data_IF_086750767918
#
_entry.id   IF_086750767918
#
_cell.length_a   1.000
_cell.length_b   1.000
_cell.length_c   1.000
_cell.angle_alpha   90.00
_cell.angle_beta   90.00
_cell.angle_gamma   90.00
#
_symmetry.space_group_name_H-M   'P 1'
#
loop_
_entity.id
_entity.type
_entity.pdbx_description
1 polymer ?
#
# COMPACT_ATOMS: atom_id res chain seq x y z
N UNK A 1 4.89 13.81 -19.84
CA UNK A 1 3.16 14.62 -18.58
C UNK A 1 1.98 12.90 -18.53
N UNK A 2 2.30 12.12 -19.00
CA UNK A 2 1.77 11.06 -18.12
C UNK A 2 2.09 10.47 -17.12
N UNK A 3 2.93 10.41 -15.97
CA UNK A 3 3.10 9.91 -15.12
C UNK A 3 2.36 11.17 -14.29
N UNK A 4 2.13 12.18 -14.44
CA UNK A 4 1.93 13.57 -13.32
C UNK A 4 0.34 13.04 -13.28
N UNK A 5 -0.51 12.40 -14.30
CA UNK A 5 -2.00 11.91 -14.10
C UNK A 5 -2.14 10.72 -13.19
N UNK A 6 -1.49 9.98 -13.23
CA UNK A 6 -1.60 9.01 -12.27
C UNK A 6 -1.43 9.16 -10.50
N UNK A 7 -0.47 9.96 -10.77
CA UNK A 7 -0.43 10.63 -9.29
C UNK A 7 -1.17 11.13 -8.89
N UNK A 8 -2.19 11.86 -9.36
CA UNK A 8 -3.19 12.92 -9.40
C UNK A 8 -4.52 11.87 -9.40
N UNK A 9 -4.35 10.96 -9.57
CA UNK A 9 -5.68 10.04 -9.44
C UNK A 9 -5.35 9.52 -8.01
N UNK A 10 -4.31 8.85 -8.58
CA UNK A 10 -3.31 7.73 -6.43
C UNK A 10 -4.02 8.58 -5.97
N UNK A 11 -3.66 10.30 -5.49
CA UNK A 11 -3.55 11.08 -4.16
C UNK A 11 -5.34 11.38 -4.00
N UNK A 12 -5.98 11.32 -5.14
CA UNK A 12 -7.30 11.94 -5.07
C UNK A 12 -8.16 10.76 -4.31
N UNK A 13 -7.47 9.49 -4.78
CA UNK A 13 -8.30 8.38 -4.15
C UNK A 13 -7.77 7.91 -2.97
N UNK A 14 -6.62 8.20 -2.65
CA UNK A 14 -6.82 7.76 -1.17
C UNK A 14 -6.79 8.52 0.14
N UNK A 15 -6.43 10.01 0.03
CA UNK A 15 -6.96 10.94 -0.03
C UNK A 15 -8.39 11.75 0.32
N UNK A 16 -9.11 11.39 -0.18
CA UNK A 16 -10.64 11.77 -0.98
C UNK A 16 -10.19 13.60 -0.99
N UNK A 17 -8.76 13.92 -1.64
CA UNK A 17 -8.56 15.17 -2.26
C UNK A 17 -9.37 15.72 -3.37
N UNK A 18 -9.63 16.74 -3.49
CA UNK A 18 -10.60 17.50 -5.12
C UNK A 18 -9.43 17.59 -6.02
N UNK A 19 -9.85 17.38 -7.20
CA UNK A 19 -9.08 17.62 -8.36
C UNK A 19 -7.95 19.09 -8.13
N UNK A 20 -8.40 19.47 -8.02
CA UNK A 20 -8.18 20.70 -8.18
C UNK A 20 -6.98 21.24 -6.75
N UNK A 21 -7.17 20.45 -5.55
CA UNK A 21 -6.19 20.40 -4.31
C UNK A 21 -4.82 19.45 -5.53
N UNK A 22 -5.72 18.67 -5.72
CA UNK A 22 -4.49 17.27 -5.88
C UNK A 22 -3.49 17.92 -7.33
N UNK A 23 -4.19 18.44 -7.93
CA UNK A 23 -3.13 19.16 -9.25
C UNK A 23 -1.96 20.21 -9.19
N UNK A 24 -2.57 21.07 -8.03
CA UNK A 24 -2.06 21.93 -7.25
C UNK A 24 -0.85 21.65 -6.27
N UNK A 25 -1.22 20.40 -5.63
CA UNK A 25 -0.03 19.71 -4.67
C UNK A 25 0.96 19.24 -5.87
N UNK A 26 0.86 18.31 -6.78
CA UNK A 26 1.83 17.78 -7.67
C UNK A 26 2.72 18.93 -8.44
N UNK A 27 2.02 19.66 -8.39
CA UNK A 27 2.69 21.00 -9.77
C UNK A 27 3.74 21.51 -8.70
N UNK A 28 3.53 21.72 -7.45
CA UNK A 28 3.98 22.65 -6.40
C UNK A 28 5.10 21.61 -5.73
N UNK A 29 5.14 19.96 -5.42
CA UNK A 29 5.96 19.56 -5.01
C UNK A 29 7.02 18.59 -5.79
N UNK A 30 8.30 19.06 -5.57
CA UNK A 30 9.43 18.75 -5.91
C UNK A 30 8.95 16.51 -6.15
N UNK A 31 9.27 16.51 -7.71
CA UNK A 31 9.05 15.12 -8.37
C UNK A 31 9.59 13.73 -6.77
N UNK A 32 10.49 14.55 -6.66
CA UNK A 32 11.45 13.12 -5.52
C UNK A 32 10.50 12.91 -4.82
N UNK A 33 9.90 14.25 -4.00
CA UNK A 33 9.22 13.91 -2.81
C UNK A 33 7.93 13.13 -3.90
N UNK A 34 7.21 13.62 -4.42
CA UNK A 34 5.93 12.93 -4.83
C UNK A 34 6.09 11.30 -5.06
N UNK A 35 7.58 11.19 -5.62
CA UNK A 35 8.09 9.29 -5.95
C UNK A 35 7.75 8.80 -4.60
N UNK A 36 8.79 9.54 -3.93
CA UNK A 36 8.73 8.69 -2.28
C UNK A 36 7.48 8.51 -1.68
N UNK A 37 6.72 9.39 -2.04
CA UNK A 37 4.92 9.12 -1.24
C UNK A 37 4.43 8.00 -1.74
N UNK A 38 4.08 8.13 -3.50
CA UNK A 38 3.57 7.15 -4.71
C UNK A 38 4.19 5.72 -4.10
N UNK A 39 5.82 5.82 -3.38
CA UNK A 39 6.33 4.50 -2.81
C UNK A 39 5.68 3.98 -1.80
N UNK A 40 5.67 4.76 -0.72
CA UNK A 40 4.96 4.36 0.80
C UNK A 40 3.32 4.09 0.65
N UNK A 41 2.95 4.96 -0.27
CA UNK A 41 1.36 4.16 -0.27
C UNK A 41 1.17 2.73 -1.02
N UNK A 42 2.08 2.43 -2.32
CA UNK A 42 2.20 1.17 -3.15
C UNK A 42 2.12 1.08 -2.15
N UNK A 43 3.48 0.32 -1.12
CA UNK A 43 3.52 -0.14 0.00
C UNK A 43 2.60 -0.52 0.99
N UNK A 44 1.97 0.24 1.68
CA UNK A 44 0.86 0.07 2.75
C UNK A 44 -0.14 -0.66 2.36
N UNK A 45 -0.70 -0.18 0.73
CA UNK A 45 -1.62 -0.86 0.31
C UNK A 45 -1.10 -2.59 -0.46
N UNK A 46 0.27 -3.03 -0.98
CA UNK A 46 0.22 -4.27 -1.34
C UNK A 46 0.89 -4.80 0.22
N UNK A 47 0.92 -4.08 1.33
CA UNK A 47 1.08 -4.96 3.11
C UNK A 47 -0.38 -5.61 3.16
N UNK A 48 -1.31 -4.53 3.01
CA UNK A 48 -2.48 -4.98 3.31
C UNK A 48 -3.52 -5.80 3.06
N UNK A 49 -3.14 -5.68 1.30
CA UNK A 49 -3.60 -7.11 0.75
C UNK A 49 -2.43 -7.79 0.91
N UNK A 50 -1.55 -8.45 0.90
CA UNK A 50 -0.99 -9.96 1.57
C UNK A 50 -1.83 -9.97 2.93
N UNK A 51 -1.91 -9.18 3.54
CA UNK A 51 -2.58 -9.95 4.84
C UNK A 51 -3.57 -10.16 4.84
N UNK A 52 -4.67 -9.72 3.48
CA UNK A 52 -6.05 -10.26 3.34
C UNK A 52 -6.03 -11.48 2.86
N UNK A 53 -4.45 -11.85 1.90
CA UNK A 53 -4.34 -13.01 0.87
C UNK A 53 -3.85 -13.86 2.00
N UNK A 54 -3.03 -13.58 2.76
CA UNK A 54 -2.65 -14.41 4.50
C UNK A 54 -4.01 -14.80 4.96
N UNK A 55 -4.88 -14.28 5.13
CA UNK A 55 -5.82 -14.65 6.03
C UNK A 55 -6.86 -15.80 5.41
N UNK A 56 -6.85 -15.75 4.29
CA UNK A 56 -7.20 -16.69 3.29
C UNK A 56 -6.89 -17.56 2.82
N UNK A 57 -5.49 -18.08 2.95
CA UNK A 57 -4.85 -18.81 2.98
C UNK A 57 -4.62 -19.47 3.74
N UNK A 58 -4.85 -18.69 4.98
CA UNK A 58 -4.98 -19.52 6.16
C UNK A 58 -5.98 -20.11 6.43
N UNK A 59 -7.35 -19.69 6.10
CA UNK A 59 -8.66 -20.91 5.76
C UNK A 59 -8.48 -21.66 4.79
N UNK A 60 -7.33 -21.80 3.77
CA UNK A 60 -7.65 -22.83 3.01
C UNK A 60 -6.68 -23.89 3.11
N UNK A 61 -5.57 -23.62 4.04
CA UNK A 61 -4.70 -24.27 4.77
C UNK A 61 -5.47 -25.30 5.68
N UNK A 62 -6.35 -24.90 6.44
CA UNK A 62 -7.18 -25.18 7.70
C UNK A 62 -8.00 -26.22 7.00
N UNK A 63 -8.95 -25.91 5.82
CA UNK A 63 -9.83 -26.48 5.08
C UNK A 63 -8.83 -27.90 4.47
N UNK A 64 -7.66 -28.04 4.06
CA UNK A 64 -6.87 -29.04 3.14
C UNK A 64 -6.25 -29.60 4.35
N UNK A 65 -5.43 -29.67 5.06
CA UNK A 65 -5.42 -29.86 6.62
C UNK A 65 -5.97 -30.76 7.69
N UNK A 66 -7.62 -30.52 7.55
CA UNK A 66 -8.61 -31.41 7.67
C UNK A 66 -9.48 -32.15 7.01
N UNK A 67 -9.46 -31.80 5.65
CA UNK A 67 -10.33 -32.92 4.71
C UNK A 67 -9.53 -33.47 3.64
N UNK A 68 -8.11 -33.78 4.16
CA UNK A 68 -7.60 -35.40 3.35
C UNK A 68 -6.60 -35.33 4.19
N UNK A 69 -6.42 -36.44 4.65
CA UNK A 69 -5.08 -37.41 5.60
C UNK A 69 -5.21 -38.92 4.26
N UNK A 70 -4.56 -38.70 3.38
CA UNK A 70 -3.68 -39.76 2.71
C UNK A 70 -1.92 -39.42 2.93
N UNK A 71 -1.53 -38.24 2.95
CA UNK A 71 -0.32 -37.30 2.81
C UNK A 71 -0.42 -36.67 4.26
N UNK A 72 0.91 -37.27 4.70
CA UNK A 72 1.30 -36.56 5.92
C UNK A 72 2.00 -34.71 5.79
N UNK A 73 1.44 -34.60 4.90
CA UNK A 73 2.08 -33.10 4.24
C UNK A 73 0.81 -31.96 5.23
N UNK A 74 1.33 -31.12 6.26
CA UNK A 74 0.99 -30.25 6.81
C UNK A 74 0.97 -28.90 6.30
N UNK A 75 0.34 -28.61 5.28
CA UNK A 75 0.02 -27.18 4.92
C UNK A 75 -0.05 -25.95 5.51
N UNK A 76 0.45 -24.88 5.28
CA UNK A 76 0.82 -23.56 5.48
C UNK A 76 0.01 -22.29 5.11
N UNK A 77 -0.45 -20.95 5.59
CA UNK A 77 -1.01 -19.90 4.18
C UNK A 77 -0.07 -19.82 3.44
N UNK A 78 1.63 -19.36 3.67
CA UNK A 78 2.54 -19.50 2.95
C UNK A 78 2.62 -20.31 1.79
N UNK A 79 2.06 -21.36 1.81
CA UNK A 79 1.98 -22.17 0.88
C UNK A 79 1.21 -22.18 -0.41
N UNK A 80 0.66 -21.18 -0.20
CA UNK A 80 -0.70 -20.45 -1.08
C UNK A 80 -0.26 -19.06 -1.50
N UNK A 81 0.62 -18.21 -0.89
CA UNK A 81 0.53 -16.89 -1.49
C UNK A 81 2.32 -16.83 -1.76
N UNK A 82 2.44 -15.70 -2.34
CA UNK A 82 3.83 -15.36 -2.51
C UNK A 82 4.47 -14.92 -1.12
N UNK A 83 5.83 -13.84 -2.04
CA UNK A 83 6.12 -13.51 -0.64
C UNK A 83 5.57 -11.78 -0.02
N UNK A 84 6.12 -11.68 1.13
CA UNK A 84 5.11 -10.35 1.47
C UNK A 84 5.96 -9.21 0.81
N UNK A 85 5.54 -7.99 0.45
CA UNK A 85 5.86 -6.59 -0.22
C UNK A 85 6.94 -6.61 0.28
N UNK A 86 8.32 -6.21 -0.05
CA UNK A 86 9.41 -5.74 0.06
C UNK A 86 9.32 -4.21 0.16
N UNK A 87 9.81 -2.87 1.61
CA UNK A 87 9.59 -1.52 1.35
C UNK A 87 11.08 -1.03 0.74
N UNK A 88 11.10 -0.46 -0.13
CA UNK A 88 11.64 0.32 -1.29
C UNK A 88 12.80 1.24 -0.63
N UNK A 89 11.62 2.08 -0.24
CA UNK A 89 11.80 3.59 0.42
C UNK A 89 11.59 3.93 1.69
N UNK A 90 12.63 4.81 2.75
CA UNK A 90 12.63 5.14 3.63
C UNK A 90 12.57 4.47 5.19
N UNK A 91 13.50 4.49 5.68
CA UNK A 91 14.21 3.45 6.80
C UNK A 91 12.59 4.45 7.90
N UNK A 92 12.28 3.38 8.88
CA UNK A 92 11.46 3.32 10.00
C UNK A 92 10.23 4.35 9.98
N UNK A 93 9.52 4.50 8.92
CA UNK A 93 8.55 5.34 8.77
C UNK A 93 7.12 4.21 8.74
N UNK A 94 6.54 3.75 9.77
CA UNK A 94 5.82 3.07 10.27
C UNK A 94 3.88 4.14 9.34
N UNK A 95 4.08 4.71 9.02
CA UNK A 95 2.96 5.45 8.67
C UNK A 95 3.17 6.69 7.15
N UNK A 96 2.16 6.83 6.45
CA UNK A 96 2.26 7.79 5.28
C UNK A 96 2.49 9.47 5.45
N UNK A 97 1.88 9.91 6.74
CA UNK A 97 1.69 10.58 7.41
C UNK A 97 3.31 10.91 7.38
N UNK A 98 3.84 10.19 8.49
CA UNK A 98 5.30 10.36 8.82
C UNK A 98 6.11 10.57 7.93
N UNK A 99 5.70 9.65 6.88
CA UNK A 99 6.71 9.76 5.47
C UNK A 99 6.70 11.44 4.63
N UNK A 100 5.52 11.65 5.01
CA UNK A 100 5.06 13.50 4.14
C UNK A 100 5.98 14.08 5.22
N UNK A 101 5.87 14.14 5.80
CA UNK A 101 7.00 14.67 7.54
C UNK A 101 7.69 14.56 7.46
N UNK A 102 8.48 13.25 7.61
CA UNK A 102 10.14 13.50 6.65
C UNK A 102 10.65 14.40 5.63
N UNK A 103 9.49 14.21 4.83
CA UNK A 103 10.00 14.50 3.34
C UNK A 103 9.24 16.52 3.18
N UNK A 104 8.58 16.93 4.65
CA UNK A 104 8.34 18.35 4.92
C UNK A 104 6.85 18.72 3.78
N UNK A 105 6.12 17.82 3.77
CA UNK A 105 4.98 17.90 3.17
C UNK A 105 3.64 17.77 4.56
N UNK A 106 2.85 18.10 3.64
CA UNK A 106 1.20 18.70 4.59
C UNK A 106 0.87 18.05 3.88
N UNK A 107 0.38 16.73 4.53
CA UNK A 107 -1.08 15.96 4.08
C UNK A 107 -1.92 16.29 5.27
N UNK A 108 -3.17 17.16 4.55
CA UNK A 108 -4.23 17.23 5.13
C UNK A 108 -5.05 15.61 5.04
N UNK A 109 -5.63 15.67 6.68
CA UNK A 109 -6.13 14.49 6.40
C UNK A 109 -7.46 13.97 5.30
N UNK A 110 -8.32 15.60 5.30
CA UNK A 110 -9.46 14.86 4.61
C UNK A 110 -9.17 16.54 4.14
N UNK A 111 -9.63 16.96 2.85
CA UNK A 111 -10.07 17.80 1.93
C UNK A 111 -11.65 18.06 1.49
N UNK A 112 -12.64 17.40 2.08
CA UNK A 112 -13.72 16.86 2.02
C UNK A 112 -14.64 18.33 2.30
N UNK A 113 -15.30 18.42 1.04
CA UNK A 113 -16.96 19.89 0.95
C UNK A 113 -17.94 18.66 0.49
#
# INVERSE_FOLDING_TARGET
MEGNNELIVLFMREFGWTFKYTVNFVQRTPLYKLQALSEELQYQMSAEYYRQAELSASIMATIINTTAKKDKKVYKASDFIGQPPKRRVVGEVNTLQKAAEKLGIIIPEEIGG
#
